data_IF_824032908080
#
_entry.id   IF_824032908080
#
_cell.length_a   1.000
_cell.length_b   1.000
_cell.length_c   1.000
_cell.angle_alpha   90.00
_cell.angle_beta   90.00
_cell.angle_gamma   90.00
#
_symmetry.space_group_name_H-M   'P 1'
#
loop_
_entity.id
_entity.type
_entity.pdbx_description
1 polymer ?
#
# COMPACT_ATOMS: atom_id res chain seq x y z
N UNK A 1 -12.46 -11.74 18.34
CA UNK A 1 -12.96 -11.65 17.43
C UNK A 1 -13.46 -10.34 16.73
N UNK A 2 -12.87 -10.36 15.03
CA UNK A 2 -13.26 -9.68 14.16
C UNK A 2 -14.78 -9.88 13.83
N UNK A 3 -15.20 -8.37 13.90
CA UNK A 3 -16.49 -7.88 13.50
C UNK A 3 -16.15 -7.08 11.99
N UNK A 4 -17.01 -7.56 10.89
CA UNK A 4 -16.74 -6.62 10.46
C UNK A 4 -18.10 -5.71 10.03
N UNK A 5 -17.65 -4.61 9.61
CA UNK A 5 -18.71 -3.38 9.85
C UNK A 5 -18.99 -2.46 8.28
N UNK A 6 -20.16 -2.36 8.05
CA UNK A 6 -20.30 -1.83 6.96
C UNK A 6 -20.25 0.03 7.02
N UNK A 7 -19.58 0.44 6.29
CA UNK A 7 -18.99 1.54 5.96
C UNK A 7 -20.19 2.54 6.11
N UNK A 8 -20.40 3.55 6.74
CA UNK A 8 -21.60 4.51 6.82
C UNK A 8 -21.05 5.53 5.51
N UNK A 9 -22.41 5.08 4.62
CA UNK A 9 -22.60 6.64 3.59
C UNK A 9 -23.27 7.41 4.36
N UNK A 10 -23.39 8.89 4.15
CA UNK A 10 -24.10 9.85 4.29
C UNK A 10 -25.64 10.07 3.74
N UNK A 11 -26.45 9.64 3.92
CA UNK A 11 -27.90 9.59 3.24
C UNK A 11 -28.21 11.18 2.49
N UNK A 12 -28.60 10.89 1.34
CA UNK A 12 -28.84 12.64 0.94
C UNK A 12 -29.58 13.16 1.25
N UNK A 13 -29.00 14.54 1.61
CA UNK A 13 -30.38 15.50 2.36
C UNK A 13 -31.46 15.97 0.66
N UNK A 14 -32.74 15.37 0.79
CA UNK A 14 -33.57 15.92 -0.13
C UNK A 14 -34.14 17.20 0.07
N UNK A 15 -33.78 17.70 -1.12
CA UNK A 15 -34.31 19.10 -1.63
C UNK A 15 -35.31 18.81 -2.64
N UNK A 16 -36.61 18.50 -2.33
CA UNK A 16 -37.92 19.75 -3.34
C UNK A 16 -38.17 18.43 -4.51
N UNK A 17 -39.27 18.88 -4.47
CA UNK A 17 -40.53 17.91 -5.36
C UNK A 17 -40.15 18.43 -7.05
N UNK A 18 -39.77 17.08 -7.77
CA UNK A 18 -39.83 17.17 -9.31
C UNK A 18 -40.22 15.52 -9.64
N UNK A 19 -41.43 15.17 -10.67
CA UNK A 19 -41.87 13.88 -10.75
C UNK A 19 -40.77 13.49 -12.49
N UNK A 20 -39.08 13.39 -11.72
CA UNK A 20 -38.42 12.30 -12.58
C UNK A 20 -38.70 10.80 -12.07
N UNK A 21 -38.37 9.90 -12.80
CA UNK A 21 -38.21 8.50 -12.77
C UNK A 21 -37.09 8.35 -11.40
N UNK A 22 -37.66 8.00 -10.05
CA UNK A 22 -37.10 7.57 -8.69
C UNK A 22 -35.81 6.60 -9.01
N UNK A 23 -34.56 7.72 -9.18
CA UNK A 23 -33.51 6.76 -9.20
C UNK A 23 -33.35 5.62 -8.44
N UNK A 24 -32.76 4.72 -8.80
CA UNK A 24 -33.08 3.26 -7.80
C UNK A 24 -32.32 4.12 -6.77
N UNK A 25 -33.19 3.33 -5.25
CA UNK A 25 -33.05 4.03 -4.45
C UNK A 25 -31.05 3.49 -3.85
N UNK A 26 -30.61 4.74 -3.48
CA UNK A 26 -28.82 4.18 -3.40
C UNK A 26 -28.51 3.12 -1.84
N UNK A 27 -29.77 2.48 -1.48
CA UNK A 27 -29.45 1.09 -0.68
C UNK A 27 -28.90 0.07 -1.92
N UNK A 28 -29.33 -0.32 -3.12
CA UNK A 28 -29.11 -1.29 -4.19
C UNK A 28 -28.14 -1.27 -5.04
N UNK A 29 -27.64 -0.13 -4.57
CA UNK A 29 -25.96 0.18 -5.74
C UNK A 29 -24.64 -0.09 -4.62
N UNK A 30 -24.81 -0.93 -3.44
CA UNK A 30 -23.45 -1.26 -3.12
C UNK A 30 -23.25 -2.46 -2.34
N UNK A 31 -24.52 -3.70 -2.48
CA UNK A 31 -24.09 -5.11 -2.23
C UNK A 31 -23.54 -5.76 -3.41
N UNK A 32 -22.32 -4.82 -4.12
CA UNK A 32 -22.03 -5.96 -5.17
C UNK A 32 -20.98 -6.94 -4.15
N UNK A 33 -21.60 -8.02 -4.70
CA UNK A 33 -20.50 -8.95 -3.66
C UNK A 33 -19.17 -8.96 -3.97
N UNK A 34 -18.53 -9.58 -2.65
CA UNK A 34 -17.03 -9.74 -2.68
C UNK A 34 -16.52 -11.10 -2.96
N UNK A 35 -15.65 -11.34 -3.98
CA UNK A 35 -15.24 -12.93 -4.29
C UNK A 35 -15.17 -13.44 -3.67
N UNK A 36 -14.77 -14.73 -3.82
CA UNK A 36 -14.27 -15.66 -2.75
C UNK A 36 -13.38 -15.93 -3.18
N UNK A 37 -12.22 -15.25 -2.66
CA UNK A 37 -10.93 -15.57 -2.60
C UNK A 37 -10.07 -14.47 -1.98
N UNK A 38 -8.93 -15.50 -0.92
CA UNK A 38 -8.43 -14.59 0.24
C UNK A 38 -6.94 -14.83 0.02
N UNK A 39 -6.48 -13.58 0.15
CA UNK A 39 -4.78 -13.39 -0.33
C UNK A 39 -4.54 -12.88 1.00
N UNK A 40 -3.02 -13.67 1.01
CA UNK A 40 -2.10 -13.18 1.66
C UNK A 40 -0.88 -13.02 1.11
N UNK A 41 -0.16 -11.43 1.82
CA UNK A 41 1.29 -11.36 1.50
C UNK A 41 2.59 -11.97 2.45
N UNK A 42 3.84 -12.46 1.82
CA UNK A 42 4.31 -12.94 2.32
C UNK A 42 5.94 -12.24 1.77
N UNK A 43 6.47 -11.26 3.13
CA UNK A 43 7.55 -10.50 2.46
C UNK A 43 8.95 -10.81 3.72
N UNK A 44 9.77 -11.13 2.87
CA UNK A 44 11.10 -11.31 4.05
C UNK A 44 11.09 -11.92 5.02
N UNK A 45 10.41 -13.07 4.94
CA UNK A 45 10.26 -13.53 6.67
C UNK A 45 10.21 -15.75 6.17
N UNK A 46 10.84 -16.54 6.94
CA UNK A 46 10.60 -18.14 6.52
C UNK A 46 9.53 -17.97 6.73
N UNK A 47 9.19 -19.23 6.44
CA UNK A 47 7.43 -20.01 6.61
C UNK A 47 7.81 -21.01 8.00
N UNK A 48 7.19 -20.85 8.92
CA UNK A 48 6.82 -21.16 10.51
C UNK A 48 5.25 -21.99 10.68
N UNK A 49 5.66 -22.32 11.43
CA UNK A 49 4.72 -23.86 11.97
C UNK A 49 3.23 -23.24 12.09
N UNK A 50 3.20 -21.81 12.71
CA UNK A 50 1.84 -20.96 13.78
C UNK A 50 1.45 -20.88 12.27
N UNK A 51 2.23 -19.92 11.21
CA UNK A 51 1.75 -19.59 10.09
C UNK A 51 0.83 -20.76 8.96
N UNK A 52 1.74 -21.71 8.79
CA UNK A 52 0.87 -23.19 8.16
C UNK A 52 -0.39 -23.54 9.18
N UNK A 53 -0.71 -23.46 10.52
CA UNK A 53 -1.77 -23.36 11.50
C UNK A 53 -2.87 -22.83 10.89
N UNK A 54 -2.52 -21.66 11.12
CA UNK A 54 -3.38 -20.37 10.47
C UNK A 54 -3.65 -20.68 8.81
N UNK A 55 -3.16 -21.05 8.12
CA UNK A 55 -3.50 -21.22 6.73
C UNK A 55 -4.29 -22.64 6.28
N UNK A 56 -3.94 -23.73 7.25
CA UNK A 56 -4.95 -24.18 7.40
C UNK A 56 -6.26 -24.40 8.11
N UNK A 57 -6.31 -23.73 9.17
CA UNK A 57 -7.66 -22.92 9.74
C UNK A 57 -8.63 -22.38 8.89
N UNK A 58 -7.88 -21.07 8.36
CA UNK A 58 -8.26 -20.74 7.18
C UNK A 58 -9.38 -21.06 6.20
N UNK A 59 -8.26 -22.32 5.47
CA UNK A 59 -8.96 -22.75 4.53
C UNK A 59 -10.03 -24.13 4.82
N UNK A 60 -9.68 -24.95 5.78
CA UNK A 60 -10.92 -25.55 6.39
C UNK A 60 -12.04 -25.10 6.58
N UNK A 61 -12.11 -23.82 7.40
CA UNK A 61 -13.29 -22.44 7.55
C UNK A 61 -13.93 -22.42 6.75
N UNK A 62 -13.22 -22.02 5.56
CA UNK A 62 -13.80 -21.33 4.65
C UNK A 62 -13.41 -22.40 3.11
N UNK A 63 -14.17 -23.59 2.98
CA UNK A 63 -13.64 -24.22 1.87
C UNK A 63 -14.31 -23.83 0.57
N UNK A 64 -15.35 -22.98 0.69
CA UNK A 64 -15.55 -22.65 -0.91
C UNK A 64 -14.78 -21.05 -1.45
N UNK A 65 -13.73 -20.81 -0.25
CA UNK A 65 -12.92 -19.80 -1.11
C UNK A 65 -11.82 -20.27 -1.84
N UNK A 66 -11.21 -19.42 -2.61
CA UNK A 66 -9.49 -19.99 -3.25
C UNK A 66 -8.68 -18.87 -2.17
N UNK A 67 -8.01 -20.14 -1.57
CA UNK A 67 -6.76 -19.24 -0.81
C UNK A 67 -5.53 -18.76 -1.86
N UNK A 68 -4.62 -17.57 -1.80
CA UNK A 68 -3.81 -17.24 -2.82
C UNK A 68 -2.40 -16.60 -1.38
N UNK A 69 -1.37 -17.64 -1.68
CA UNK A 69 -0.06 -17.23 -1.10
C UNK A 69 0.55 -16.23 -1.89
N UNK A 70 0.86 -14.85 -1.89
CA UNK A 70 1.76 -14.00 -2.29
C UNK A 70 3.48 -14.13 -1.95
N UNK A 71 4.21 -14.77 -2.80
CA UNK A 71 5.21 -14.93 -2.06
C UNK A 71 6.76 -13.96 -2.60
N UNK A 72 7.04 -12.99 -2.17
CA UNK A 72 8.19 -12.38 -2.42
C UNK A 72 9.82 -13.04 -2.68
N UNK A 73 9.67 -13.44 -3.76
CA UNK A 73 10.39 -14.63 -4.47
C UNK A 73 12.07 -13.82 -3.93
N UNK A 74 12.10 -12.49 -4.25
CA UNK A 74 13.24 -11.76 -4.26
C UNK A 74 13.53 -11.19 -2.87
N UNK A 75 13.00 -11.85 -1.98
CA UNK A 75 13.46 -11.45 -0.62
C UNK A 75 13.60 -12.59 -0.05
N UNK A 76 13.07 -14.16 -0.42
CA UNK A 76 13.43 -15.41 -0.18
C UNK A 76 14.96 -15.72 -0.64
N UNK A 77 15.24 -15.24 -2.16
CA UNK A 77 16.67 -15.22 -2.62
C UNK A 77 17.63 -14.49 -1.92
N UNK A 78 17.41 -13.28 -1.17
CA UNK A 78 18.04 -12.66 -0.15
C UNK A 78 18.57 -13.88 0.46
N UNK A 79 17.43 -14.22 1.33
CA UNK A 79 17.42 -14.97 2.65
C UNK A 79 18.72 -16.28 2.48
N UNK A 80 18.16 -16.86 1.52
CA UNK A 80 18.34 -18.42 1.52
C UNK A 80 18.66 -19.01 0.04
N UNK A 81 18.87 -18.15 -0.49
CA UNK A 81 19.80 -18.40 -2.25
C UNK A 81 21.30 -18.86 -2.24
N UNK A 82 21.81 -19.75 -3.09
CA UNK A 82 23.07 -20.64 -3.03
C UNK A 82 23.95 -19.28 -2.32
N UNK A 83 24.82 -20.45 -1.46
CA UNK A 83 25.97 -19.32 -1.05
C UNK A 83 26.79 -18.66 -2.09
N UNK A 84 27.03 -18.28 -3.05
CA UNK A 84 27.60 -17.34 -4.29
C UNK A 84 26.82 -16.14 -4.49
N UNK A 85 25.74 -16.23 -4.57
CA UNK A 85 24.93 -14.61 -4.55
C UNK A 85 25.87 -13.97 -3.60
N UNK A 86 26.17 -12.83 -3.86
CA UNK A 86 26.12 -11.96 -2.80
C UNK A 86 24.90 -11.47 -1.74
N UNK A 87 24.70 -11.90 -0.74
CA UNK A 87 24.06 -11.39 0.43
C UNK A 87 23.75 -9.90 -0.13
N UNK A 88 22.97 -9.24 -1.16
CA UNK A 88 22.97 -7.99 -1.88
C UNK A 88 21.87 -7.02 -0.67
N UNK A 89 22.41 -7.14 0.65
CA UNK A 89 22.39 -5.58 1.39
C UNK A 89 21.48 -5.34 2.16
N UNK A 90 20.57 -5.67 3.06
CA UNK A 90 19.56 -4.17 3.73
C UNK A 90 20.63 -3.01 4.67
N UNK A 91 21.79 -3.20 5.25
CA UNK A 91 22.56 -2.00 5.76
C UNK A 91 23.89 -1.64 5.40
N UNK A 92 24.67 -2.29 5.59
CA UNK A 92 26.18 -1.94 5.07
C UNK A 92 26.07 -0.96 3.56
N UNK A 93 25.29 -1.21 2.80
CA UNK A 93 25.39 -0.87 1.14
C UNK A 93 24.96 0.68 1.64
N UNK A 94 23.77 0.71 2.34
CA UNK A 94 23.23 2.52 3.16
C UNK A 94 23.90 3.06 3.59
N UNK A 95 25.25 2.22 4.67
CA UNK A 95 25.82 3.36 5.08
C UNK A 95 27.07 3.62 4.58
N UNK A 96 28.15 2.97 3.62
CA UNK A 96 29.01 3.12 2.82
C UNK A 96 28.71 4.10 1.32
N UNK A 97 26.82 3.94 1.01
CA UNK A 97 26.33 4.89 0.09
C UNK A 97 26.23 6.65 0.68
N UNK A 98 25.89 6.63 1.83
CA UNK A 98 25.62 7.79 2.31
C UNK A 98 26.85 8.87 2.84
N UNK A 99 28.07 8.04 2.91
CA UNK A 99 29.20 8.62 3.13
C UNK A 99 29.68 8.81 1.83
N UNK A 100 29.73 8.44 1.09
CA UNK A 100 30.57 8.51 -0.57
C UNK A 100 29.22 9.82 -1.51
N UNK A 101 28.00 9.76 -1.54
CA UNK A 101 27.45 10.63 -1.96
C UNK A 101 27.11 12.06 -1.21
N UNK A 102 27.16 12.23 -0.04
CA UNK A 102 26.64 13.42 0.58
C UNK A 102 28.17 14.39 -0.06
N UNK A 103 28.97 14.01 -0.46
CA UNK A 103 30.09 14.73 -1.13
C UNK A 103 29.69 15.47 -2.62
N UNK A 104 29.05 14.56 -3.86
CA UNK A 104 29.24 14.94 -4.84
C UNK A 104 27.27 15.29 -5.04
N UNK A 105 26.21 15.12 -4.69
CA UNK A 105 25.11 15.22 -4.51
C UNK A 105 24.26 16.74 -3.74
N UNK A 106 24.66 18.06 -4.16
CA UNK A 106 24.11 18.84 -3.59
C UNK A 106 22.90 18.96 -3.86
N UNK A 107 22.12 18.71 -2.64
CA UNK A 107 20.99 19.17 -2.27
C UNK A 107 19.24 19.32 -2.62
N UNK A 108 19.04 17.86 -2.92
CA UNK A 108 17.23 17.79 -2.77
C UNK A 108 17.23 16.63 -2.33
N UNK A 109 16.06 16.14 -1.25
CA UNK A 109 15.97 15.00 -0.88
C UNK A 109 15.14 13.81 -1.69
N UNK A 110 14.55 14.89 -2.71
CA UNK A 110 14.05 14.14 -3.96
C UNK A 110 15.06 13.28 -4.83
N UNK A 111 16.37 13.97 -5.21
CA UNK A 111 16.95 13.24 -5.71
C UNK A 111 17.24 11.57 -4.92
N UNK A 112 17.85 11.75 -3.80
CA UNK A 112 18.10 10.78 -3.27
C UNK A 112 17.07 9.57 -2.87
N UNK A 113 15.46 10.09 -3.20
CA UNK A 113 14.40 8.98 -3.06
C UNK A 113 14.32 8.21 -4.33
N UNK A 114 14.74 9.30 -5.44
CA UNK A 114 14.51 9.23 -7.01
C UNK A 114 15.97 7.67 -7.25
N UNK A 115 17.13 7.72 -6.90
CA UNK A 115 17.81 7.40 -6.65
C UNK A 115 17.70 6.02 -6.03
N UNK A 116 16.86 6.06 -5.27
CA UNK A 116 17.03 4.54 -4.09
C UNK A 116 15.39 3.86 -5.03
N UNK A 117 14.75 4.65 -5.61
CA UNK A 117 13.45 4.02 -6.45
C UNK A 117 13.93 3.52 -7.66
N UNK A 118 15.36 4.14 -8.66
CA UNK A 118 15.78 3.22 -10.03
C UNK A 118 16.07 2.28 -9.11
N UNK A 119 17.12 2.16 -8.19
CA UNK A 119 17.53 0.91 -7.65
C UNK A 119 16.76 -0.27 -7.36
N UNK A 120 15.96 0.09 -6.23
CA UNK A 120 14.72 -1.26 -6.63
C UNK A 120 14.45 -1.75 -7.34
N UNK A 121 14.19 -0.87 -8.42
CA UNK A 121 13.48 -1.10 -9.70
C UNK A 121 14.91 -2.25 -10.13
N UNK A 122 16.06 -1.65 -10.46
CA UNK A 122 17.17 -2.66 -10.78
C UNK A 122 17.29 -3.89 -9.99
N UNK A 123 16.92 -4.37 -8.75
CA UNK A 123 17.33 -5.39 -8.40
C UNK A 123 15.87 -6.28 -9.12
N UNK A 124 14.93 -6.03 -8.99
CA UNK A 124 13.64 -6.23 -9.22
C UNK A 124 14.03 -7.09 -10.62
N UNK A 125 14.45 -6.20 -11.70
CA UNK A 125 14.97 -6.71 -12.82
C UNK A 125 15.97 -8.24 -12.93
N UNK A 126 16.99 -8.01 -12.24
CA UNK A 126 18.45 -8.91 -12.00
C UNK A 126 17.53 -10.46 -11.68
N UNK A 127 16.37 -10.17 -10.59
CA UNK A 127 15.96 -11.63 -10.34
C UNK A 127 14.65 -12.12 -11.30
N UNK A 128 14.10 -10.97 -11.78
CA UNK A 128 13.25 -11.74 -12.88
C UNK A 128 14.01 -12.53 -13.99
N UNK A 129 15.11 -11.44 -14.14
CA UNK A 129 16.22 -12.64 -15.09
C UNK A 129 16.02 -13.91 -15.58
N UNK A 130 15.81 -14.70 -14.24
CA UNK A 130 16.85 -15.62 -13.13
C UNK A 130 15.06 -16.38 -12.76
N UNK A 131 14.04 -16.49 -13.28
CA UNK A 131 12.78 -17.21 -13.17
C UNK A 131 13.28 -18.78 -12.55
N UNK A 132 13.69 -19.28 -13.23
CA UNK A 132 15.10 -20.55 -12.85
C UNK A 132 15.35 -20.52 -11.28
N UNK A 133 15.68 -19.41 -11.03
CA UNK A 133 16.03 -19.80 -9.77
C UNK A 133 15.08 -19.77 -8.65
N UNK A 134 13.61 -19.05 -8.81
CA UNK A 134 12.74 -19.63 -7.98
C UNK A 134 12.52 -20.98 -7.34
N UNK A 135 12.86 -22.22 -8.18
CA UNK A 135 12.69 -23.41 -8.06
C UNK A 135 13.94 -23.88 -7.05
N UNK A 136 14.87 -22.74 -7.02
CA UNK A 136 15.83 -23.42 -5.95
C UNK A 136 15.68 -22.88 -4.78
N UNK A 137 14.71 -21.89 -4.23
CA UNK A 137 14.28 -21.37 -3.22
C UNK A 137 13.70 -22.57 -2.21
N UNK A 138 14.60 -22.39 -1.17
CA UNK A 138 14.26 -23.45 -0.03
C UNK A 138 12.72 -23.09 0.72
N UNK A 139 12.59 -21.79 0.60
CA UNK A 139 11.02 -21.60 1.46
C UNK A 139 9.93 -21.90 0.09
N UNK A 140 10.17 -21.60 -0.88
CA UNK A 140 9.29 -22.09 -2.28
C UNK A 140 8.71 -23.50 -1.85
N UNK A 141 9.95 -23.90 -1.88
CA UNK A 141 9.88 -26.21 -1.87
C UNK A 141 9.07 -26.06 -0.43
N UNK A 142 9.52 -25.75 1.07
CA UNK A 142 8.01 -25.65 1.96
C UNK A 142 7.13 -25.41 2.02
N UNK A 143 6.42 -24.14 1.55
CA UNK A 143 5.13 -23.55 0.76
C UNK A 143 4.88 -25.00 -0.07
N UNK A 144 5.21 -25.26 -1.36
CA UNK A 144 4.78 -26.64 -1.78
C UNK A 144 4.69 -28.05 -1.36
N UNK A 145 5.54 -28.11 -0.36
CA UNK A 145 5.57 -29.27 0.53
C UNK A 145 4.51 -28.99 1.24
N UNK A 146 4.26 -28.19 2.09
CA UNK A 146 3.35 -27.87 3.24
C UNK A 146 1.91 -28.11 2.26
N UNK A 147 1.64 -27.44 0.86
CA UNK A 147 0.86 -27.65 0.32
C UNK A 147 0.26 -28.97 0.54
N UNK A 148 1.17 -29.74 -0.05
CA UNK A 148 0.92 -31.38 -0.90
C UNK A 148 0.57 -32.06 0.61
N UNK A 149 1.31 -31.93 0.94
CA UNK A 149 0.74 -32.71 2.43
C UNK A 149 -0.27 -32.85 3.12
N UNK A 150 -0.54 -31.93 3.23
CA UNK A 150 -2.03 -31.33 3.83
C UNK A 150 -3.35 -30.91 2.89
N UNK A 151 -3.30 -31.04 1.69
CA UNK A 151 -4.16 -31.97 0.73
C UNK A 151 -5.11 -30.38 0.39
N UNK A 152 -3.80 -29.04 0.24
CA UNK A 152 -4.55 -28.32 -0.17
C UNK A 152 -4.91 -27.30 -0.99
N UNK A 153 -5.67 -27.87 -1.99
CA UNK A 153 -5.77 -27.99 -2.87
C UNK A 153 -6.39 -26.52 -3.84
N UNK A 154 -7.03 -26.03 -2.95
CA UNK A 154 -7.37 -24.64 -3.18
C UNK A 154 -6.69 -23.44 -2.80
N UNK A 155 -5.50 -24.06 -2.54
CA UNK A 155 -4.29 -22.91 -1.90
C UNK A 155 -3.73 -22.63 -3.33
N UNK A 156 -3.25 -21.12 -3.92
CA UNK A 156 -2.69 -20.97 -5.34
C UNK A 156 -1.43 -20.46 -4.21
N UNK A 157 -0.15 -20.80 -4.84
CA UNK A 157 1.20 -20.00 -4.98
C UNK A 157 1.40 -19.30 -6.02
N UNK A 158 1.27 -17.93 -5.45
CA UNK A 158 1.94 -16.91 -6.53
C UNK A 158 2.89 -16.11 -6.37
N UNK A 159 3.64 -15.63 -7.08
CA UNK A 159 5.14 -14.94 -6.82
C UNK A 159 4.67 -12.88 -6.72
N UNK A 160 5.03 -12.71 -6.31
CA UNK A 160 4.98 -10.83 -6.45
C UNK A 160 5.59 -10.58 -7.55
N UNK A 161 7.14 -11.29 -7.97
CA UNK A 161 7.87 -10.83 -9.60
C UNK A 161 6.72 -10.83 -10.17
N UNK A 162 5.99 -11.92 -10.23
CA UNK A 162 5.05 -11.86 -11.52
C UNK A 162 4.01 -10.99 -12.00
N UNK A 163 3.36 -10.95 -10.31
CA UNK A 163 2.56 -10.04 -10.62
C UNK A 163 2.81 -8.29 -10.87
N UNK A 164 4.15 -7.89 -10.49
CA UNK A 164 4.62 -6.59 -11.00
C UNK A 164 4.98 -6.83 -12.16
N UNK A 165 5.79 -7.48 -13.08
CA UNK A 165 6.00 -7.95 -14.40
C UNK A 165 4.81 -7.79 -15.26
N UNK A 166 3.97 -8.34 -14.80
CA UNK A 166 1.69 -7.90 -15.50
C UNK A 166 1.93 -6.75 -15.55
N UNK A 167 1.62 -5.97 -14.67
CA UNK A 167 1.62 -4.36 -13.89
C UNK A 167 2.44 -3.29 -15.24
N UNK A 168 3.67 -3.52 -14.94
CA UNK A 168 4.79 -3.17 -15.59
C UNK A 168 4.71 -3.26 -17.05
N UNK A 169 4.22 -4.49 -17.74
CA UNK A 169 4.21 -4.93 -19.21
C UNK A 169 2.90 -4.19 -19.68
N UNK A 170 1.45 -4.16 -18.85
CA UNK A 170 0.13 -3.69 -19.24
C UNK A 170 0.53 -1.65 -19.07
N UNK A 171 1.20 -1.57 -18.43
CA UNK A 171 1.77 0.15 -18.41
C UNK A 171 2.57 0.90 -19.72
N UNK A 172 3.38 -0.32 -20.06
CA UNK A 172 4.29 -0.16 -21.20
C UNK A 172 3.55 -0.28 -22.45
N UNK A 173 2.31 -1.27 -22.42
CA UNK A 173 1.43 -1.13 -23.89
C UNK A 173 0.53 -0.09 -23.73
N UNK A 174 0.31 0.27 -22.54
CA UNK A 174 -0.97 1.11 -22.78
C UNK A 174 0.08 2.79 -23.19
N UNK A 175 0.97 3.15 -22.98
CA UNK A 175 2.05 4.46 -23.15
C UNK A 175 2.54 4.39 -24.53
N UNK A 176 2.22 3.61 -25.27
CA UNK A 176 2.78 3.11 -26.90
C UNK A 176 4.16 3.70 -27.43
N UNK A 177 4.83 4.59 -26.67
CA UNK A 177 6.05 5.58 -26.59
C UNK A 177 6.87 5.49 -25.69
N UNK A 178 7.84 4.91 -25.81
CA UNK A 178 9.31 4.77 -25.32
C UNK A 178 9.17 4.90 -23.64
N UNK A 179 8.82 4.44 -23.45
CA UNK A 179 8.38 3.37 -21.70
C UNK A 179 9.56 2.33 -22.55
N UNK A 180 11.08 2.42 -23.14
CA UNK A 180 12.13 1.63 -22.90
C UNK A 180 12.08 1.22 -21.46
N UNK A 181 12.22 0.23 -20.77
CA UNK A 181 12.41 -0.17 -19.49
C UNK A 181 13.89 0.84 -19.29
N UNK A 182 13.24 1.51 -18.17
CA UNK A 182 13.94 3.19 -18.10
C UNK A 182 15.54 3.30 -18.70
N UNK A 183 16.30 3.41 -19.42
CA UNK A 183 17.32 4.40 -19.37
C UNK A 183 17.81 4.91 -18.02
N UNK A 184 18.25 3.65 -16.92
CA UNK A 184 18.70 4.04 -15.59
C UNK A 184 19.15 5.00 -15.12
N UNK A 185 18.78 6.47 -15.36
CA UNK A 185 19.09 7.86 -15.33
C UNK A 185 17.98 8.24 -14.29
N UNK A 186 18.30 8.72 -13.16
CA UNK A 186 17.13 9.03 -12.28
C UNK A 186 16.70 10.42 -12.48
N UNK A 187 17.57 11.39 -13.79
CA UNK A 187 17.06 12.22 -14.00
C UNK A 187 15.64 12.12 -15.26
N UNK A 188 15.71 10.45 -15.99
CA UNK A 188 14.34 10.20 -16.41
C UNK A 188 12.74 9.66 -15.83
N UNK A 189 13.85 8.87 -14.68
CA UNK A 189 12.52 8.93 -13.98
C UNK A 189 11.91 10.06 -13.25
N UNK A 190 12.46 11.13 -12.47
CA UNK A 190 12.04 12.53 -12.07
C UNK A 190 10.63 12.88 -13.15
N UNK A 191 11.56 13.09 -14.47
CA UNK A 191 10.62 13.79 -15.60
C UNK A 191 9.29 13.06 -15.88
N UNK A 192 9.56 11.59 -15.45
CA UNK A 192 8.21 10.79 -15.98
C UNK A 192 7.46 10.47 -15.13
N UNK A 193 7.56 10.43 -13.40
CA UNK A 193 6.64 10.65 -12.62
C UNK A 193 5.75 10.78 -12.45
N UNK A 194 5.21 11.60 -13.07
CA UNK A 194 3.88 12.40 -13.00
C UNK A 194 2.90 11.80 -14.39
N UNK A 195 3.89 11.49 -15.35
CA UNK A 195 3.29 10.19 -16.76
C UNK A 195 2.40 8.89 -16.31
N UNK A 196 3.46 8.31 -15.15
CA UNK A 196 3.12 6.96 -14.92
C UNK A 196 1.95 6.61 -13.93
N UNK A 197 0.75 5.79 -14.52
CA UNK A 197 -0.44 5.20 -14.39
C UNK A 197 -0.13 4.90 -12.52
N UNK A 198 -1.14 5.69 -11.84
CA UNK A 198 -1.38 4.96 -10.07
C UNK A 198 -0.98 3.54 -9.81
N UNK A 199 -1.28 2.51 -10.47
CA UNK A 199 -0.77 1.23 -10.21
C UNK A 199 0.50 0.96 -10.13
N UNK A 200 1.48 1.66 -11.06
CA UNK A 200 2.78 1.61 -11.43
C UNK A 200 3.73 2.51 -10.35
N UNK A 201 3.02 3.38 -9.76
CA UNK A 201 3.67 3.98 -9.04
C UNK A 201 3.41 3.58 -7.95
N UNK A 202 2.27 2.76 -7.47
CA UNK A 202 2.20 2.33 -6.13
C UNK A 202 2.80 0.71 -6.40
N UNK A 203 3.15 0.54 -7.25
CA UNK A 203 4.03 -1.06 -6.86
C UNK A 203 5.72 -0.02 -6.81
N UNK A 204 5.94 1.18 -7.55
CA UNK A 204 7.38 1.40 -7.54
C UNK A 204 7.51 1.97 -5.88
N UNK A 205 6.84 2.43 -5.39
CA UNK A 205 7.00 2.81 -3.28
C UNK A 205 6.71 1.39 -2.74
N UNK A 206 6.05 0.59 -3.48
CA UNK A 206 6.09 -0.81 -2.82
C UNK A 206 8.01 -1.36 -2.68
N UNK A 207 7.96 -1.33 -3.92
CA UNK A 207 9.55 -1.97 -4.25
C UNK A 207 10.47 -1.23 -3.17
N UNK A 208 10.45 0.12 -2.86
CA UNK A 208 11.46 1.03 -2.53
C UNK A 208 10.77 0.68 -0.72
N UNK A 209 9.80 0.76 -0.29
CA UNK A 209 9.67 0.41 0.88
C UNK A 209 10.89 -0.96 1.46
N UNK A 210 10.00 -2.09 0.44
CA UNK A 210 11.13 -2.90 0.56
C UNK A 210 12.49 -2.99 0.18
N UNK A 211 12.88 -2.29 -0.40
CA UNK A 211 14.51 -1.99 -0.28
C UNK A 211 14.72 -1.59 0.98
N UNK A 212 13.97 -0.51 1.53
CA UNK A 212 14.54 0.38 2.93
C UNK A 212 14.39 -1.16 3.92
N UNK A 213 13.93 -1.99 3.56
CA UNK A 213 13.77 -3.02 4.83
C UNK A 213 12.42 -3.06 5.24
N UNK A 214 11.38 -2.34 4.52
CA UNK A 214 9.98 -1.62 5.19
C UNK A 214 8.98 -2.66 4.56
N UNK A 215 9.02 -3.91 5.27
CA UNK A 215 8.30 -4.96 4.66
C UNK A 215 6.81 -4.51 5.00
N UNK A 216 6.38 -4.14 6.13
CA UNK A 216 5.04 -3.23 6.60
C UNK A 216 4.78 -2.66 6.01
N UNK A 217 5.26 -1.36 4.97
CA UNK A 217 4.83 -0.45 4.50
C UNK A 217 4.58 -0.97 3.06
N UNK A 218 5.81 -1.62 2.46
CA UNK A 218 5.33 -2.53 1.02
C UNK A 218 4.71 -3.26 0.94
N UNK A 219 3.61 -4.10 2.79
CA UNK A 219 2.83 -5.12 2.47
C UNK A 219 1.70 -4.01 2.69
N UNK A 220 1.24 -3.08 2.97
CA UNK A 220 0.60 -2.02 3.15
C UNK A 220 0.41 -1.24 1.37
N UNK A 221 1.30 -1.15 0.93
CA UNK A 221 0.73 -1.05 -0.23
C UNK A 221 0.52 -1.89 -1.34
N UNK A 222 1.35 -3.16 -1.23
CA UNK A 222 0.64 -4.74 -2.18
C UNK A 222 -0.77 -4.75 -1.65
N UNK A 223 -1.19 -4.65 -0.59
CA UNK A 223 -2.46 -5.30 -0.37
C UNK A 223 -3.86 -4.38 -0.98
N UNK A 224 -3.41 -2.78 -1.07
CA UNK A 224 -4.75 -2.40 -1.80
C UNK A 224 -4.62 -2.30 -3.30
N UNK A 225 -2.90 -2.74 -3.65
CA UNK A 225 -3.44 -2.84 -5.32
C UNK A 225 -3.63 -3.88 -5.49
N UNK A 226 -2.98 -5.36 -4.97
CA UNK A 226 -3.92 -6.59 -4.79
C UNK A 226 -5.09 -6.66 -4.74
N UNK A 227 -5.78 -6.33 -4.38
CA UNK A 227 -7.70 -5.95 -4.05
C UNK A 227 -8.11 -5.36 -5.16
N UNK A 228 -7.01 -4.45 -5.33
CA UNK A 228 -7.18 -3.68 -6.70
C UNK A 228 -7.63 -4.64 -8.05
N UNK A 229 -6.90 -5.21 -8.04
CA UNK A 229 -5.76 -6.21 -9.38
C UNK A 229 -6.92 -7.60 -9.29
N UNK A 230 -6.97 -7.86 -8.17
CA UNK A 230 -7.53 -9.17 -7.83
C UNK A 230 -8.95 -9.36 -6.41
N UNK A 231 -9.84 -8.57 -6.54
CA UNK A 231 -10.86 -8.43 -5.98
C UNK A 231 -11.06 -9.73 -4.57
N UNK A 232 -11.17 -9.39 -3.50
CA UNK A 232 -11.87 -10.18 -2.71
C UNK A 232 -11.55 -9.96 -1.03
N UNK A 233 -10.72 -10.68 -0.76
CA UNK A 233 -10.16 -10.67 1.08
C UNK A 233 -8.58 -10.56 0.85
N UNK A 234 -8.24 -9.61 1.81
CA UNK A 234 -6.71 -9.58 2.20
C UNK A 234 -6.73 -9.93 3.34
N UNK A 235 -5.71 -10.53 4.06
CA UNK A 235 -5.88 -10.78 5.58
C UNK A 235 -3.74 -11.03 5.63
N UNK A 236 -3.69 -10.44 6.48
CA UNK A 236 -2.60 -10.55 7.70
C UNK A 236 -2.06 -12.06 7.76
N UNK A 237 -1.09 -12.31 7.57
CA UNK A 237 -0.59 -13.92 8.07
C UNK A 237 -0.96 -14.32 8.95
N UNK A 238 -0.97 -13.32 10.06
CA UNK A 238 -0.80 -13.88 11.73
C UNK A 238 -2.35 -13.67 12.36
N UNK A 239 -3.16 -13.11 11.17
CA UNK A 239 -4.59 -13.49 11.69
C UNK A 239 -5.39 -14.28 11.11
N UNK A 240 -6.09 -14.70 12.54
CA UNK A 240 -6.97 -16.24 12.30
C UNK A 240 -8.10 -15.75 11.74
N UNK A 241 -8.53 -16.13 10.63
CA UNK A 241 -9.67 -16.25 9.82
C UNK A 241 -10.86 -16.93 10.61
N UNK A 242 -12.16 -16.55 10.40
CA UNK A 242 -13.27 -17.45 11.25
C UNK A 242 -14.06 -18.07 9.87
N UNK A 243 -15.12 -18.54 9.79
CA UNK A 243 -16.03 -18.34 8.20
C UNK A 243 -16.37 -17.27 8.42
N UNK A 244 -16.39 -16.51 6.83
CA UNK A 244 -16.28 -15.32 6.31
C UNK A 244 -17.69 -15.42 5.85
N UNK A 245 -18.56 -16.60 5.74
CA UNK A 245 -20.04 -16.41 4.91
C UNK A 245 -20.24 -15.46 3.59
N UNK A 246 -20.62 -15.12 3.28
CA UNK A 246 -21.25 -14.12 1.99
C UNK A 246 -20.87 -12.87 2.40
N UNK A 247 -19.87 -11.97 1.49
CA UNK A 247 -19.79 -10.78 2.38
C UNK A 247 -20.15 -9.52 1.02
N UNK A 248 -20.43 -8.48 0.74
CA UNK A 248 -20.87 -7.56 0.00
C UNK A 248 -19.80 -5.86 0.00
N UNK A 249 -19.79 -5.49 -1.08
CA UNK A 249 -18.92 -3.66 -0.92
C UNK A 249 -17.40 -3.92 -0.64
N UNK A 250 -17.80 -3.00 0.46
CA UNK A 250 -16.12 -2.58 1.44
C UNK A 250 -16.32 -2.73 2.59
N UNK A 251 -15.28 -3.76 3.00
CA UNK A 251 -15.06 -4.29 4.54
C UNK A 251 -13.64 -3.74 4.94
N UNK A 252 -13.45 -3.79 6.51
CA UNK A 252 -11.87 -3.58 7.30
C UNK A 252 -12.41 -4.15 8.57
N UNK A 253 -11.36 -4.70 8.97
CA UNK A 253 -11.36 -4.65 10.75
C UNK A 253 -11.36 -3.77 11.66
N UNK A 254 -12.30 -3.76 12.87
CA UNK A 254 -11.84 -2.77 13.72
C UNK A 254 -11.26 -3.95 14.68
N UNK A 255 -10.26 -3.06 15.30
CA UNK A 255 -9.61 -3.45 16.88
C UNK A 255 -10.24 -3.77 17.94
N UNK A 256 -9.64 -4.29 19.02
CA UNK A 256 -10.68 -3.86 20.78
C UNK A 256 -10.73 -2.12 20.89
N UNK A 257 -10.13 -1.43 20.57
CA UNK A 257 -9.79 0.20 20.41
C UNK A 257 -11.55 0.82 19.24
N UNK A 258 -11.59 0.36 18.69
CA UNK A 258 -12.36 0.69 17.44
C UNK A 258 -11.79 1.32 16.47
N UNK A 259 -10.45 1.37 16.84
CA UNK A 259 -9.44 1.69 14.84
C UNK A 259 -9.63 0.87 14.04
N UNK A 260 -9.10 1.55 12.96
CA UNK A 260 -9.33 0.69 11.47
C UNK A 260 -8.13 -0.33 11.41
N UNK A 261 -8.09 -1.52 11.71
CA UNK A 261 -6.91 -2.50 10.78
C UNK A 261 -7.23 -2.85 9.79
N UNK A 262 -6.00 -2.73 9.23
CA UNK A 262 -5.43 -3.14 7.99
C UNK A 262 -5.39 -4.57 7.80
N UNK A 263 -5.26 -5.54 8.78
CA UNK A 263 -5.07 -7.17 9.00
C UNK A 263 -5.80 -7.76 8.34
N UNK A 264 -7.17 -6.85 7.93
CA UNK A 264 -8.26 -7.65 7.19
C UNK A 264 -8.62 -6.36 6.11
N UNK A 265 -9.14 -6.87 4.89
CA UNK A 265 -9.29 -5.68 3.88
C UNK A 265 -10.13 -6.28 3.00
N UNK A 266 -11.14 -6.29 2.82
CA UNK A 266 -12.12 -6.85 1.46
C UNK A 266 -13.00 -5.84 0.93
N UNK A 267 -13.02 -6.11 -0.70
CA UNK A 267 -13.05 -5.44 -1.48
C UNK A 267 -13.83 -6.03 -2.41
N UNK A 268 -14.78 -5.53 -2.95
CA UNK A 268 -15.59 -5.93 -4.28
C UNK A 268 -14.63 -5.40 -5.32
N UNK A 269 -15.10 -5.34 -6.54
CA UNK A 269 -14.00 -5.07 -7.86
C UNK A 269 -14.77 -3.63 -8.10
N UNK A 270 -13.51 -2.71 -7.78
CA UNK A 270 -13.08 -1.92 -8.33
C UNK A 270 -14.62 -0.56 -7.40
N UNK A 271 -14.16 -1.41 -6.29
CA UNK A 271 -15.10 -0.40 -5.31
C UNK A 271 -14.63 1.08 -4.89
N UNK A 272 -15.71 2.14 -4.82
CA UNK A 272 -14.77 3.03 -4.67
C UNK A 272 -14.23 3.84 -3.54
N UNK A 273 -14.30 3.05 -2.36
CA UNK A 273 -13.75 3.71 -0.72
C UNK A 273 -12.39 2.68 -1.10
N UNK A 274 -11.67 1.70 -2.04
CA UNK A 274 -10.52 0.93 -1.89
C UNK A 274 -9.96 1.95 -3.44
N UNK A 275 -10.50 2.58 -3.76
CA UNK A 275 -9.80 3.57 -5.17
C UNK A 275 -9.57 4.56 -4.42
N UNK A 276 -10.26 5.56 -3.28
CA UNK A 276 -9.90 6.38 -2.81
C UNK A 276 -8.77 5.99 -1.84
N UNK A 277 -9.08 4.76 -1.09
CA UNK A 277 -7.55 4.50 0.06
C UNK A 277 -6.27 4.60 -0.92
N UNK A 278 -6.47 3.96 -1.79
CA UNK A 278 -5.05 3.65 -2.63
C UNK A 278 -4.70 5.51 -3.21
N UNK A 279 -5.49 5.94 -3.86
CA UNK A 279 -5.25 7.53 -3.88
C UNK A 279 -5.28 8.20 -2.77
N UNK A 280 -5.34 8.16 -1.57
CA UNK A 280 -4.19 8.86 -0.40
C UNK A 280 -3.12 8.42 -0.24
N UNK A 281 -2.89 7.26 -0.14
CA UNK A 281 -1.80 6.22 0.23
C UNK A 281 -0.81 7.13 -0.84
N UNK A 282 -0.96 6.91 -2.00
CA UNK A 282 -0.45 7.39 -3.35
C UNK A 282 0.24 8.82 -3.06
N UNK A 283 -0.89 9.58 -3.11
CA UNK A 283 -0.73 11.51 -2.62
C UNK A 283 0.53 11.31 -1.29
N UNK A 284 0.27 10.48 -0.02
CA UNK A 284 0.85 10.39 0.57
C UNK A 284 2.42 10.54 0.46
N UNK A 285 2.74 9.43 0.03
CA UNK A 285 4.19 8.71 -0.60
C UNK A 285 4.59 10.06 -1.83
N UNK A 286 3.95 10.31 -2.66
CA UNK A 286 3.99 11.04 -3.90
C UNK A 286 4.43 12.96 -3.20
N UNK A 287 4.12 12.90 -2.06
CA UNK A 287 4.34 14.14 -1.08
C UNK A 287 6.02 14.24 -1.18
N UNK A 288 6.13 13.09 -0.97
CA UNK A 288 7.78 12.89 0.01
C UNK A 288 8.73 13.29 -1.05
N UNK A 289 8.69 13.19 -2.65
CA UNK A 289 8.92 13.78 -3.87
C UNK A 289 8.84 15.21 -3.94
N UNK A 290 8.03 15.95 -3.47
CA UNK A 290 8.00 17.20 -3.51
C UNK A 290 8.53 18.14 -2.74
N UNK A 291 8.90 17.69 -1.57
CA UNK A 291 9.37 18.16 0.18
C UNK A 291 8.57 19.13 0.29
N UNK A 292 7.06 18.92 0.14
CA UNK A 292 6.14 19.28 0.29
C UNK A 292 5.51 18.41 2.10
N UNK A 293 5.87 17.41 1.89
CA UNK A 293 6.32 16.50 3.30
C UNK A 293 7.17 16.89 3.87
N UNK A 294 6.95 18.30 5.11
CA UNK A 294 7.79 18.21 6.13
C UNK A 294 7.77 17.20 6.71
N UNK A 295 8.11 15.58 6.45
CA UNK A 295 8.05 14.23 6.99
C UNK A 295 9.66 14.56 7.81
N UNK A 296 10.21 14.54 8.68
CA UNK A 296 11.27 14.63 9.49
C UNK A 296 12.49 14.24 8.71
N UNK A 297 13.23 14.69 8.51
CA UNK A 297 14.62 14.33 7.50
C UNK A 297 15.48 12.97 8.48
N UNK A 298 14.71 12.11 8.17
CA UNK A 298 15.10 10.84 8.82
C UNK A 298 16.39 10.74 8.72
N UNK A 299 17.95 11.08 9.45
CA UNK A 299 18.86 10.54 8.91
C UNK A 299 18.58 8.72 9.25
N UNK A 300 18.10 8.21 8.29
CA UNK A 300 18.18 6.52 8.09
C UNK A 300 19.29 5.86 8.47
N UNK A 301 20.78 6.27 8.53
CA UNK A 301 21.82 6.13 8.99
C UNK A 301 21.68 5.68 10.38
N UNK A 302 21.28 6.92 11.10
CA UNK A 302 21.37 7.02 12.89
C UNK A 302 20.20 5.83 13.45
N UNK A 303 19.02 5.72 12.19
CA UNK A 303 17.87 4.89 13.11
C UNK A 303 17.78 3.28 13.03
N UNK A 304 18.24 3.07 14.40
CA UNK A 304 18.23 1.88 15.18
C UNK A 304 16.81 0.97 14.84
N UNK A 305 16.74 -0.02 14.61
CA UNK A 305 15.27 -0.79 14.62
C UNK A 305 15.01 -0.74 16.18
N UNK A 306 13.23 -0.39 15.83
CA UNK A 306 12.97 -0.27 17.41
C UNK A 306 12.92 -1.55 17.75
N UNK A 307 13.97 -1.34 19.52
CA UNK A 307 13.65 -2.49 20.02
C UNK A 307 12.88 -3.11 20.94
N UNK A 308 11.49 -1.67 21.07
CA UNK A 308 10.92 -2.27 21.56
C UNK A 308 9.49 -1.63 20.85
N UNK A 309 8.19 -2.48 20.69
CA UNK A 309 7.10 -2.34 19.67
C UNK A 309 6.81 -1.20 20.29
N UNK A 310 6.60 -0.64 21.35
CA UNK A 310 6.28 0.09 22.42
C UNK A 310 6.37 1.59 21.71
N UNK A 311 7.77 1.79 21.32
CA UNK A 311 8.44 3.03 20.84
C UNK A 311 7.53 3.84 19.63
N UNK A 312 6.08 4.06 19.69
CA UNK A 312 5.73 5.10 19.02
C UNK A 312 6.36 6.66 18.49
N UNK A 313 7.39 6.76 19.56
CA UNK A 313 8.47 7.94 19.21
C UNK A 313 9.36 7.35 18.16
N UNK A 314 9.31 6.33 17.76
CA UNK A 314 9.90 6.17 16.50
C UNK A 314 9.50 6.59 14.96
N UNK A 315 10.41 7.42 14.65
CA UNK A 315 9.45 7.87 13.34
C UNK A 315 9.20 7.06 12.60
N UNK A 316 10.00 5.97 11.86
CA UNK A 316 9.59 5.00 11.06
C UNK A 316 8.31 4.51 11.35
N UNK A 317 8.10 4.27 12.45
CA UNK A 317 6.69 3.68 13.00
C UNK A 317 6.17 4.64 12.50
N UNK A 318 5.97 5.97 12.91
CA UNK A 318 5.24 7.20 13.03
C UNK A 318 4.72 7.49 11.24
N UNK A 319 5.83 7.25 10.60
CA UNK A 319 5.83 7.44 8.70
C UNK A 319 5.28 6.50 8.63
N UNK A 320 5.16 5.14 8.57
CA UNK A 320 4.43 3.91 8.30
C UNK A 320 3.16 4.21 8.43
N UNK A 321 2.71 4.55 9.61
CA UNK A 321 1.52 4.75 10.11
C UNK A 321 1.08 6.31 9.55
N UNK A 322 1.28 6.88 8.77
CA UNK A 322 1.00 8.16 8.34
C UNK A 322 0.83 8.31 7.04
N UNK A 323 1.65 7.21 6.15
CA UNK A 323 1.98 6.84 4.90
C UNK A 323 1.26 5.69 4.05
N UNK A 324 0.81 4.91 4.80
CA UNK A 324 0.35 3.55 4.01
C UNK A 324 -0.25 2.96 4.98
N UNK A 325 -0.07 2.83 6.46
CA UNK A 325 -0.67 2.04 7.67
C UNK A 325 -2.38 2.80 8.26
N UNK A 326 -2.93 2.35 9.58
CA UNK A 326 -3.74 2.69 9.77
C UNK A 326 -3.93 4.21 10.11
N UNK A 327 -3.03 5.07 9.96
CA UNK A 327 -3.33 6.28 9.93
C UNK A 327 -4.02 6.64 8.11
N UNK A 328 -3.21 6.46 7.16
CA UNK A 328 -3.79 6.88 6.16
C UNK A 328 -5.23 6.51 5.45
N UNK A 329 -5.47 4.86 6.39
CA UNK A 329 -6.72 4.54 5.67
C UNK A 329 -7.75 5.06 6.46
N UNK A 330 -7.00 5.17 8.10
CA UNK A 330 -8.59 5.73 9.01
C UNK A 330 -8.94 7.18 8.07
N UNK A 331 -7.93 8.23 7.77
CA UNK A 331 -8.08 9.57 6.99
C UNK A 331 -9.46 9.26 5.94
N UNK A 332 -8.46 8.47 4.84
CA UNK A 332 -9.19 7.96 4.01
C UNK A 332 -11.02 7.50 4.29
N UNK A 333 -11.21 6.40 5.09
CA UNK A 333 -12.39 6.18 5.19
C UNK A 333 -12.83 7.45 6.14
N UNK A 334 -12.27 8.75 6.83
CA UNK A 334 -13.17 9.77 7.38
C UNK A 334 -13.89 10.80 6.16
N UNK A 335 -13.08 10.68 5.30
CA UNK A 335 -13.00 11.34 4.05
C UNK A 335 -13.84 11.09 2.98
N UNK A 336 -14.74 9.17 3.27
CA UNK A 336 -15.20 9.04 2.41
C UNK A 336 -16.82 9.10 2.86
N UNK A 337 -17.22 8.83 4.74
CA UNK A 337 -18.11 9.12 5.68
C UNK A 337 -18.23 10.39 5.72
N UNK A 338 -17.37 11.73 5.36
CA UNK A 338 -18.00 13.11 5.42
C UNK A 338 -18.12 13.45 4.32
N UNK A 339 -18.83 12.33 3.04
CA UNK A 339 -18.95 12.89 2.00
C UNK A 339 -17.99 13.37 0.96
N UNK A 340 -16.91 13.62 1.04
CA UNK A 340 -15.71 14.32 0.10
C UNK A 340 -15.11 13.59 -1.51
N UNK A 341 -16.22 12.47 -1.40
CA UNK A 341 -16.51 12.07 -2.58
C UNK A 341 -17.08 12.63 -3.43
N UNK A 342 -18.19 13.60 -2.63
CA UNK A 342 -19.48 14.03 -3.54
C UNK A 342 -18.85 15.06 -4.48
N UNK A 343 -19.34 14.85 -5.73
CA UNK A 343 -19.73 15.02 -7.27
C UNK A 343 -18.55 15.05 -7.76
N UNK A 344 -17.24 15.96 -7.41
CA UNK A 344 -16.08 16.51 -7.82
C UNK A 344 -14.95 15.57 -8.45
N UNK A 345 -15.11 14.29 -7.63
CA UNK A 345 -14.09 12.94 -7.84
C UNK A 345 -14.32 12.17 -8.90
N UNK A 346 -14.37 12.44 -10.22
CA UNK A 346 -14.40 11.37 -10.94
C UNK A 346 -13.21 10.67 -10.76
N UNK A 347 -13.13 9.49 -10.16
CA UNK A 347 -12.38 8.88 -10.12
C UNK A 347 -11.79 8.34 -11.51
N UNK A 348 -12.45 8.26 -11.77
CA UNK A 348 -11.81 7.60 -13.80
C UNK A 348 -11.04 8.83 -14.37
N UNK A 349 -11.02 9.96 -13.69
CA UNK A 349 -10.45 11.27 -14.68
C UNK A 349 -9.52 12.15 -13.51
N UNK A 350 -9.26 11.29 -12.33
CA UNK A 350 -7.65 11.56 -11.93
C UNK A 350 -6.57 11.69 -12.27
N UNK A 351 -6.65 12.19 -13.87
CA UNK A 351 -5.52 12.39 -14.58
C UNK A 351 -5.46 14.22 -14.60
N UNK A 352 -4.32 14.27 -13.58
CA UNK A 352 -3.77 15.69 -13.38
C UNK A 352 -4.04 17.17 -14.19
N UNK A 353 -5.02 17.49 -14.02
CA UNK A 353 -5.26 19.24 -14.27
C UNK A 353 -5.63 20.04 -13.55
N UNK A 354 -6.31 19.54 -12.37
CA UNK A 354 -7.07 20.87 -11.39
C UNK A 354 -6.72 20.66 -10.20
N UNK A 355 -5.41 20.94 -9.47
CA UNK A 355 -4.67 21.28 -8.16
C UNK A 355 -4.11 22.69 -8.57
N UNK A 356 -5.16 23.45 -8.87
CA UNK A 356 -4.94 24.97 -8.96
C UNK A 356 -5.51 25.60 -8.76
N UNK A 357 -6.59 26.35 -7.60
CA UNK A 357 -7.42 27.70 -7.65
C UNK A 357 -8.12 25.85 -6.46
N UNK A 358 -7.76 26.61 -5.08
CA UNK A 358 -8.86 27.03 -3.73
C UNK A 358 -7.96 27.01 -2.60
N UNK A 359 -7.22 28.16 -2.63
CA UNK A 359 -6.34 28.35 -1.37
C UNK A 359 -6.86 30.06 -0.80
N UNK A 360 -8.14 30.29 -1.38
CA UNK A 360 -8.48 31.86 -1.20
C UNK A 360 -9.91 32.09 -0.84
N UNK A 361 -10.05 30.91 0.45
CA UNK A 361 -11.48 31.09 0.68
C UNK A 361 -11.64 30.59 2.07
N UNK A 362 -10.68 30.49 2.76
CA UNK A 362 -10.65 29.93 3.66
C UNK A 362 -9.37 30.83 4.88
N UNK A 363 -10.05 32.40 4.89
CA UNK A 363 -9.35 33.67 5.67
C UNK A 363 -10.65 33.98 5.50
N UNK A 364 -11.61 33.90 6.60
CA UNK A 364 -12.77 34.84 6.93
C UNK A 364 -13.70 34.08 8.18
N UNK A 365 -12.75 33.70 8.88
CA UNK A 365 -13.50 33.89 10.15
C UNK A 365 -12.71 33.39 11.58
N UNK A 366 -12.60 33.86 12.48
CA UNK A 366 -11.79 33.96 14.02
C UNK A 366 -10.16 34.48 13.97
N UNK A 367 -10.34 35.83 13.92
CA UNK A 367 -9.90 36.04 15.08
C UNK A 367 -10.36 37.72 16.10
N UNK A 368 -11.58 37.91 16.02
CA UNK A 368 -11.61 39.20 16.92
C UNK A 368 -11.97 38.67 18.52
N UNK A 369 -10.82 39.02 19.03
CA UNK A 369 -10.15 38.61 20.47
C UNK A 369 -9.51 39.82 21.09
N UNK A 370 -9.74 40.69 21.76
CA UNK A 370 -9.09 42.07 22.10
C UNK A 370 -8.15 41.22 23.23
N UNK A 371 -6.72 42.01 22.86
CA UNK A 371 -6.08 42.08 24.60
C UNK A 371 -5.67 43.20 24.71
N UNK A 372 -6.16 43.73 25.64
CA UNK A 372 -6.04 45.14 26.54
C UNK A 372 -4.82 45.80 26.87
N UNK A 373 -4.58 47.30 26.55
CA UNK A 373 -3.15 47.96 27.20
C UNK A 373 -3.13 47.84 28.58
N UNK A 374 -2.10 47.35 28.96
CA UNK A 374 -1.26 47.57 30.38
C UNK A 374 -0.18 49.26 29.58
N UNK A 375 -1.35 50.52 30.22
CA UNK A 375 -0.87 51.63 29.74
C UNK A 375 0.20 51.76 31.56
N UNK A 376 1.22 51.67 32.03
CA UNK A 376 1.45 52.41 33.34
C UNK A 376 1.70 53.97 33.10
N UNK A 377 1.64 54.61 34.79
CA UNK A 377 2.53 56.01 34.73
C UNK A 377 0.90 56.83 34.35
N UNK A 378 0.12 57.81 35.41
CA UNK A 378 0.30 58.64 36.37
C UNK A 378 -1.09 58.59 37.82
#
# INVERSE_FOLDING_TARGET
MLRAIDAPFPAHVQTGDSTEPKAPEAKDRYEIPIPKKINYIWLGRTFEDFDQTEIQACVKDNPDYRVRLWLDDFSMLEMEGPSGLPRVFPRASLNIYTSGMNKAISSTHINKTFAMLVRAQMEFYKVRLNKQLRAQIPTVQKFQDFLQQNDLHNVDLLFLSDFYEALFHAEHQRNQNSLCYPSLQTSTLASRWDNLGPEVRLLQWALFERYRGNYAAASNLLRVQLLQTYPGIYVDHHTTVPSIGDITGFRFALTAEHTASQSFLASAPNHPCLQYVRYCILQNYDSLLRDDFKCVTLDYTTMKKPTDPSDFQNPYITETYSLSGPGAFFKAMKDVAEGVLGENVDISKASMKEARVNAKVAKGCALDGGKGTNVVNE
#
